data_IF_292929318632
#
_entry.id   IF_292929318632
#
_cell.length_a   1.000
_cell.length_b   1.000
_cell.length_c   1.000
_cell.angle_alpha   90.00
_cell.angle_beta   90.00
_cell.angle_gamma   90.00
#
_symmetry.space_group_name_H-M   'P 1'
#
loop_
_entity.id
_entity.type
_entity.pdbx_description
1 polymer ?
#
# COMPACT_ATOMS: atom_id res chain seq x y z
N UNK A 1 13.71 -14.04 7.36
CA UNK A 1 14.15 -15.20 7.17
C UNK A 1 13.83 -16.05 6.23
N UNK A 2 14.50 -16.84 5.22
CA UNK A 2 13.51 -17.92 4.19
C UNK A 2 13.53 -19.08 5.00
N UNK A 3 12.57 -19.50 5.02
CA UNK A 3 12.08 -20.71 5.75
C UNK A 3 12.17 -21.67 4.20
N UNK A 4 13.01 -22.96 4.52
CA UNK A 4 13.20 -24.04 3.48
C UNK A 4 12.16 -25.28 3.94
N UNK A 5 11.66 -25.80 3.14
CA UNK A 5 10.52 -26.97 3.40
C UNK A 5 11.66 -28.01 2.22
N UNK A 6 11.79 -29.05 3.03
CA UNK A 6 12.06 -29.96 2.38
C UNK A 6 11.17 -31.07 2.48
N UNK A 7 10.44 -31.72 1.28
CA UNK A 7 9.18 -32.81 1.02
C UNK A 7 9.82 -33.71 -0.02
N UNK A 8 11.11 -33.63 -0.64
CA UNK A 8 11.47 -34.87 -0.90
C UNK A 8 11.50 -36.25 -0.29
N UNK A 9 11.22 -37.12 -0.46
CA UNK A 9 10.77 -38.30 -0.44
C UNK A 9 9.79 -38.94 0.47
N UNK A 10 8.80 -37.81 0.40
CA UNK A 10 7.44 -37.92 1.25
C UNK A 10 6.27 -38.02 0.08
N UNK A 11 5.02 -38.64 0.58
CA UNK A 11 4.05 -38.70 -0.44
C UNK A 11 3.52 -37.19 -0.04
N UNK A 12 2.89 -37.14 -1.33
CA UNK A 12 1.82 -35.81 -2.16
C UNK A 12 1.30 -35.04 -0.35
N UNK A 13 0.31 -36.06 -0.32
CA UNK A 13 -0.59 -35.66 1.06
C UNK A 13 0.75 -34.76 1.92
N UNK A 14 1.46 -35.65 2.27
CA UNK A 14 2.25 -35.08 3.22
C UNK A 14 3.18 -34.28 3.17
N UNK A 15 3.34 -34.04 1.70
CA UNK A 15 4.65 -32.24 1.30
C UNK A 15 3.46 -31.37 1.42
N UNK A 16 1.62 -31.58 1.23
CA UNK A 16 0.47 -30.63 1.18
C UNK A 16 0.69 -30.15 2.75
N UNK A 17 0.10 -30.86 3.87
CA UNK A 17 0.07 -30.89 4.89
C UNK A 17 1.40 -29.59 5.49
N UNK A 18 2.62 -30.57 5.02
CA UNK A 18 3.52 -29.85 5.75
C UNK A 18 3.72 -28.37 5.27
N UNK A 19 3.43 -28.01 4.33
CA UNK A 19 3.29 -26.34 3.33
C UNK A 19 2.34 -25.88 4.27
N UNK A 20 1.52 -26.70 4.59
CA UNK A 20 -0.13 -25.89 5.30
C UNK A 20 0.46 -25.33 6.77
N UNK A 21 1.17 -26.28 7.37
CA UNK A 21 1.25 -26.13 8.87
C UNK A 21 2.46 -24.80 8.58
N UNK A 22 3.45 -25.09 7.74
CA UNK A 22 4.17 -23.31 7.82
C UNK A 22 3.12 -22.40 7.47
N UNK A 23 2.22 -22.19 6.33
CA UNK A 23 1.48 -21.14 6.30
C UNK A 23 0.33 -20.73 7.17
N UNK A 24 -0.04 -21.73 8.32
CA UNK A 24 -1.15 -21.37 9.62
C UNK A 24 -0.36 -20.04 10.24
N UNK A 25 1.33 -20.49 10.64
CA UNK A 25 1.85 -19.71 11.44
C UNK A 25 1.94 -18.33 10.91
N UNK A 26 1.53 -17.87 9.70
CA UNK A 26 1.34 -16.35 9.02
C UNK A 26 2.19 -15.94 9.11
N UNK A 27 3.24 -16.12 9.65
CA UNK A 27 4.62 -15.06 9.76
C UNK A 27 6.26 -15.15 8.81
N UNK A 28 5.45 -15.42 7.73
CA UNK A 28 6.46 -15.53 7.03
C UNK A 28 6.26 -15.05 5.47
N UNK A 29 7.52 -14.61 5.07
CA UNK A 29 7.71 -13.48 3.58
C UNK A 29 7.71 -14.67 2.57
N UNK A 30 8.33 -15.18 2.84
CA UNK A 30 9.22 -16.31 1.47
C UNK A 30 9.68 -17.75 2.14
N UNK A 31 9.23 -18.61 1.29
CA UNK A 31 9.45 -20.09 1.78
C UNK A 31 9.94 -20.30 0.23
N UNK A 32 11.51 -21.98 0.34
CA UNK A 32 11.79 -22.61 -0.11
C UNK A 32 11.25 -24.08 -0.46
N UNK A 33 10.60 -24.44 -1.35
CA UNK A 33 9.80 -25.96 -1.09
C UNK A 33 11.10 -26.86 -1.69
N UNK A 34 11.92 -27.45 -1.43
CA UNK A 34 12.61 -28.74 -2.04
C UNK A 34 11.54 -30.33 -2.16
N UNK A 35 11.66 -30.12 -3.62
CA UNK A 35 10.71 -31.39 -3.72
C UNK A 35 11.23 -32.28 -5.00
N UNK A 36 11.79 -33.81 -4.84
CA UNK A 36 12.35 -34.43 -5.93
C UNK A 36 11.22 -34.93 -6.83
N UNK A 37 10.32 -35.15 -7.47
CA UNK A 37 9.03 -35.28 -7.56
C UNK A 37 8.34 -33.89 -8.58
N UNK A 38 8.10 -34.39 -9.90
CA UNK A 38 7.60 -33.40 -10.85
C UNK A 38 5.86 -33.23 -10.22
N UNK A 39 5.16 -34.70 -9.95
CA UNK A 39 3.97 -34.35 -10.19
C UNK A 39 3.38 -33.93 -8.54
N UNK A 40 4.36 -34.38 -7.49
CA UNK A 40 4.40 -33.73 -6.04
C UNK A 40 4.36 -31.82 -6.59
N UNK A 41 5.38 -31.46 -7.39
CA UNK A 41 5.91 -30.06 -7.28
C UNK A 41 4.59 -29.19 -8.08
N UNK A 42 4.13 -30.19 -8.98
CA UNK A 42 2.90 -29.47 -9.59
C UNK A 42 1.33 -29.32 -8.92
N UNK A 43 1.44 -30.60 -8.10
CA UNK A 43 0.44 -30.32 -7.26
C UNK A 43 0.62 -29.23 -5.85
N UNK A 44 1.99 -28.70 -5.45
CA UNK A 44 2.47 -27.99 -4.35
C UNK A 44 2.26 -26.57 -5.34
N UNK A 45 2.38 -26.64 -6.41
CA UNK A 45 2.35 -25.19 -6.88
C UNK A 45 0.68 -24.64 -7.23
N UNK A 46 0.12 -25.58 -7.28
CA UNK A 46 -1.42 -25.47 -7.65
C UNK A 46 -2.13 -25.14 -6.13
N UNK A 47 -1.79 -26.16 -5.32
CA UNK A 47 -1.93 -25.31 -3.80
C UNK A 47 -1.46 -24.36 -3.36
N UNK A 48 -0.28 -23.74 -3.52
CA UNK A 48 0.12 -22.52 -2.90
C UNK A 48 -0.89 -21.47 -4.12
N UNK A 49 -1.02 -21.42 -5.19
CA UNK A 49 -1.74 -21.20 -5.75
C UNK A 49 -2.85 -20.33 -5.58
N UNK A 50 -4.22 -21.70 -4.94
CA UNK A 50 -5.25 -21.89 -4.25
C UNK A 50 -5.10 -20.89 -2.78
N UNK A 51 -4.22 -20.44 -2.51
CA UNK A 51 -4.14 -20.13 -0.83
C UNK A 51 -3.49 -18.57 -1.21
N UNK A 52 -3.10 -18.66 -2.44
CA UNK A 52 -3.22 -16.81 -2.59
C UNK A 52 -1.29 -16.48 -2.66
N UNK A 53 -0.98 -17.53 -2.36
CA UNK A 53 0.71 -17.16 -3.01
C UNK A 53 1.74 -17.18 -4.38
N UNK A 54 2.35 -16.33 -3.90
CA UNK A 54 3.23 -15.82 -5.81
C UNK A 54 4.06 -16.67 -5.76
N UNK A 55 4.22 -17.94 -6.61
CA UNK A 55 5.08 -18.63 -6.99
C UNK A 55 6.31 -17.68 -7.71
N UNK A 56 7.27 -17.43 -7.47
CA UNK A 56 8.51 -16.27 -7.93
C UNK A 56 8.76 -17.30 -9.48
N UNK A 57 9.88 -18.36 -8.58
CA UNK A 57 10.74 -19.27 -9.64
C UNK A 57 10.37 -20.94 -9.41
N UNK A 58 10.71 -21.39 -10.21
CA UNK A 58 10.47 -23.00 -10.01
C UNK A 58 12.44 -23.43 -10.89
N UNK A 59 13.20 -23.71 -10.08
CA UNK A 59 14.67 -24.29 -10.10
C UNK A 59 14.14 -25.39 -10.14
N UNK A 60 15.13 -25.66 -11.60
CA UNK A 60 15.87 -27.58 -11.85
C UNK A 60 16.93 -27.35 -10.60
N UNK A 61 17.39 -28.57 -9.61
CA UNK A 61 18.28 -28.74 -9.07
C UNK A 61 18.98 -30.13 -9.72
N UNK A 62 19.71 -30.94 -8.96
CA UNK A 62 20.18 -31.92 -9.29
C UNK A 62 19.73 -33.39 -8.35
N UNK A 63 18.85 -32.56 -7.55
CA UNK A 63 18.16 -32.97 -6.66
C UNK A 63 16.89 -33.51 -6.40
N UNK A 64 16.05 -32.74 -7.25
CA UNK A 64 14.74 -32.26 -8.18
C UNK A 64 14.53 -31.08 -8.44
N UNK A 65 13.54 -30.65 -7.91
CA UNK A 65 13.19 -28.98 -7.97
C UNK A 65 12.73 -27.93 -6.76
N UNK A 66 13.02 -26.93 -7.08
CA UNK A 66 13.38 -25.78 -5.62
C UNK A 66 12.33 -24.68 -6.37
N UNK A 67 11.08 -24.82 -5.28
CA UNK A 67 10.06 -23.52 -5.83
C UNK A 67 9.93 -22.57 -4.48
N UNK A 68 10.28 -21.65 -5.08
CA UNK A 68 10.72 -20.35 -4.39
C UNK A 68 9.18 -19.62 -4.44
N UNK A 69 8.66 -19.35 -2.98
CA UNK A 69 7.43 -18.94 -2.99
C UNK A 69 7.31 -17.82 -1.73
N UNK A 70 6.07 -16.78 -2.47
CA UNK A 70 6.13 -16.11 -1.21
C UNK A 70 4.38 -15.75 -0.68
N UNK A 71 4.52 -16.04 0.41
CA UNK A 71 3.12 -15.15 0.97
C UNK A 71 3.10 -13.91 0.07
N UNK A 72 1.53 -13.75 -0.73
CA UNK A 72 1.35 -12.93 -1.37
C UNK A 72 1.37 -11.80 -0.75
N UNK A 73 1.82 -11.28 0.23
CA UNK A 73 1.88 -9.50 0.51
C UNK A 73 2.38 -9.04 -0.62
N UNK A 74 2.43 -8.94 -1.58
CA UNK A 74 1.82 -8.14 -2.53
C UNK A 74 0.51 -7.85 -1.81
N UNK A 75 -0.22 -7.83 -1.19
CA UNK A 75 -0.90 -7.20 -0.80
C UNK A 75 -1.25 -6.79 -2.36
N UNK A 76 -2.72 -6.70 -3.14
CA UNK A 76 -3.35 -5.68 -4.35
C UNK A 76 -3.06 -4.51 -3.22
N UNK A 77 -2.27 -3.85 -3.82
CA UNK A 77 -2.23 -2.63 -2.72
C UNK A 77 -3.32 -2.03 -3.47
N UNK A 78 -4.68 -2.17 -2.87
CA UNK A 78 -6.12 -1.65 -3.06
C UNK A 78 -5.53 0.08 -3.39
N UNK A 79 -5.92 0.88 -4.09
CA UNK A 79 -5.63 2.18 -4.22
C UNK A 79 -6.60 2.89 -2.74
N UNK A 80 -5.44 3.13 -2.38
CA UNK A 80 -6.02 3.96 -0.92
C UNK A 80 -6.21 5.59 -1.79
N UNK A 81 -7.56 6.13 -1.49
CA UNK A 81 -7.52 7.52 -1.11
C UNK A 81 -7.01 8.38 0.54
N UNK A 82 -7.14 9.39 0.11
CA UNK A 82 -7.13 10.05 1.69
C UNK A 82 -7.72 11.30 2.00
N UNK A 83 -8.72 11.65 2.63
CA UNK A 83 -9.43 12.57 3.04
C UNK A 83 -8.64 13.23 3.98
N UNK A 84 -7.77 14.92 4.08
CA UNK A 84 -7.56 15.18 4.93
C UNK A 84 -8.17 16.79 5.35
N UNK A 85 -8.83 16.47 6.54
CA UNK A 85 -9.30 17.89 6.57
C UNK A 85 -8.85 18.55 7.74
N UNK A 86 -7.87 19.08 8.03
CA UNK A 86 -7.25 19.61 9.03
C UNK A 86 -5.60 19.96 8.24
N UNK A 87 -4.98 21.06 8.76
CA UNK A 87 -3.62 21.27 8.79
C UNK A 87 -2.60 20.92 10.03
N UNK A 88 -3.81 20.44 10.39
CA UNK A 88 -2.61 19.33 11.75
C UNK A 88 -3.08 18.04 11.73
N UNK A 89 -2.30 17.46 12.30
CA UNK A 89 -2.70 15.49 12.54
C UNK A 89 -2.59 15.50 13.96
N UNK A 90 -4.01 15.15 14.46
CA UNK A 90 -4.27 14.30 16.05
C UNK A 90 -5.02 15.61 16.38
N UNK A 91 -4.88 15.93 17.83
CA UNK A 91 -5.71 16.49 18.83
C UNK A 91 -5.01 17.13 19.94
N UNK A 92 -4.86 18.38 20.21
CA UNK A 92 -4.04 18.78 21.45
C UNK A 92 -3.87 19.77 21.04
N UNK A 93 -2.02 19.78 21.47
CA UNK A 93 -1.33 20.89 21.11
C UNK A 93 -0.88 21.39 19.77
N UNK A 94 -1.37 22.39 19.21
CA UNK A 94 -1.17 22.82 17.66
C UNK A 94 0.40 22.80 16.89
N UNK A 95 1.03 23.36 17.89
CA UNK A 95 2.61 23.20 17.24
C UNK A 95 3.15 21.69 16.84
N UNK A 96 2.67 20.75 18.25
CA UNK A 96 2.93 18.99 17.56
C UNK A 96 2.17 18.71 16.36
N UNK A 97 0.74 19.13 16.67
CA UNK A 97 -0.10 18.57 15.04
C UNK A 97 0.66 18.96 14.05
N UNK A 98 0.65 20.50 13.75
CA UNK A 98 1.62 20.85 12.52
C UNK A 98 2.40 20.67 12.20
N UNK A 99 3.32 20.37 13.18
CA UNK A 99 5.09 19.01 12.95
C UNK A 99 4.51 17.65 12.43
N UNK A 100 3.72 17.16 13.14
CA UNK A 100 3.43 16.03 12.59
C UNK A 100 2.49 15.65 11.36
N UNK A 101 1.98 16.65 11.03
CA UNK A 101 1.22 16.65 9.53
C UNK A 101 2.00 16.99 8.60
N UNK A 102 3.11 17.80 8.50
CA UNK A 102 4.44 17.92 8.21
C UNK A 102 5.21 16.85 7.60
N UNK A 103 5.65 16.19 9.35
CA UNK A 103 6.34 15.14 8.91
C UNK A 103 5.71 13.70 8.03
N UNK A 104 4.08 13.53 8.27
CA UNK A 104 3.30 12.96 7.59
C UNK A 104 3.84 12.55 6.47
N UNK A 105 3.15 14.23 5.78
CA UNK A 105 3.36 14.40 4.08
C UNK A 105 5.14 13.87 3.77
N UNK A 106 5.47 14.56 4.55
CA UNK A 106 7.28 13.83 4.31
C UNK A 106 7.60 12.51 4.06
N UNK A 107 7.65 12.19 4.62
CA UNK A 107 7.93 10.82 4.87
C UNK A 107 6.91 9.77 3.92
N UNK A 108 5.48 10.05 3.70
CA UNK A 108 5.13 9.19 3.05
C UNK A 108 5.11 9.63 1.61
N UNK A 109 5.97 11.11 1.09
CA UNK A 109 6.50 11.17 -0.39
C UNK A 109 7.80 10.36 -0.31
N UNK A 110 8.12 9.86 0.72
CA UNK A 110 9.45 9.34 0.44
C UNK A 110 9.27 7.46 0.07
N UNK A 111 8.11 7.17 0.39
CA UNK A 111 7.43 5.34 0.27
C UNK A 111 7.38 5.30 -1.22
N UNK A 112 7.39 4.52 -2.13
CA UNK A 112 7.20 4.00 -3.74
C UNK A 112 5.72 4.20 -3.45
N UNK A 113 5.27 3.56 -2.27
CA UNK A 113 3.28 3.33 -2.37
C UNK A 113 2.71 4.81 -2.24
N UNK A 114 2.45 5.43 -3.17
CA UNK A 114 1.69 6.41 -3.24
C UNK A 114 -0.23 5.92 -3.33
N UNK A 115 -0.87 7.21 -2.65
CA UNK A 115 -2.04 7.09 -2.66
C UNK A 115 -2.84 7.18 -4.36
N UNK A 116 -4.04 6.66 -4.85
CA UNK A 116 -4.37 7.23 -5.75
C UNK A 116 -5.08 8.91 -5.90
N UNK A 117 -5.51 9.38 -4.69
CA UNK A 117 -6.30 10.65 -4.31
C UNK A 117 -5.92 11.18 -3.23
N UNK A 118 -5.53 12.31 -2.69
CA UNK A 118 -5.86 12.60 -1.36
C UNK A 118 -7.02 13.96 -2.15
N UNK A 119 -7.59 14.27 -1.49
CA UNK A 119 -9.04 15.43 -1.59
C UNK A 119 -8.29 16.04 0.43
N UNK A 120 -8.09 17.46 0.08
CA UNK A 120 -8.15 18.49 1.24
C UNK A 120 -9.48 19.39 1.36
N UNK A 121 -9.88 19.57 2.36
CA UNK A 121 -10.77 20.38 3.00
C UNK A 121 -10.37 20.86 4.46
N UNK A 122 -11.80 22.13 4.52
CA UNK A 122 -11.44 22.94 5.92
C UNK A 122 -9.95 23.55 6.20
N UNK A 123 -9.60 23.19 7.14
CA UNK A 123 -8.46 23.81 7.27
C UNK A 123 -6.84 23.17 6.31
N UNK A 124 -7.42 22.06 6.19
CA UNK A 124 -6.43 20.79 5.26
C UNK A 124 -6.23 21.68 3.46
N UNK A 125 -6.80 22.69 3.33
CA UNK A 125 -6.44 23.46 2.21
C UNK A 125 -5.53 23.94 2.46
N UNK A 126 -5.14 24.52 3.46
CA UNK A 126 -3.65 25.21 4.10
C UNK A 126 -1.97 24.67 3.28
N UNK A 127 -2.43 22.95 3.69
CA UNK A 127 -1.37 22.19 3.57
C UNK A 127 -0.60 22.51 1.88
N UNK A 128 -1.78 23.23 0.62
CA UNK A 128 -1.32 22.99 -0.49
C UNK A 128 -1.20 24.16 -1.45
N UNK A 129 -1.68 25.11 -0.60
CA UNK A 129 -1.15 26.84 -0.87
C UNK A 129 0.71 27.37 -0.50
N UNK A 130 1.01 28.18 -1.32
CA UNK A 130 2.38 28.70 -1.72
C UNK A 130 3.06 28.64 -0.08
N UNK A 131 4.08 28.45 -0.16
CA UNK A 131 5.03 28.34 1.55
C UNK A 131 5.11 27.48 2.77
N UNK A 132 4.02 26.61 2.33
CA UNK A 132 3.52 25.59 3.38
C UNK A 132 4.40 24.48 3.06
N UNK A 133 4.67 24.18 4.36
CA UNK A 133 6.07 22.81 4.31
C UNK A 133 5.64 21.63 3.55
N UNK A 134 4.53 21.41 3.46
CA UNK A 134 4.04 19.97 2.66
C UNK A 134 4.12 20.53 1.33
N UNK A 135 4.23 21.46 0.35
CA UNK A 135 4.11 21.61 -0.97
C UNK A 135 5.08 20.72 -1.45
N UNK A 136 6.42 20.41 -1.48
CA UNK A 136 6.87 19.86 -2.05
C UNK A 136 6.88 18.06 -1.60
N UNK A 137 6.69 17.70 -1.07
CA UNK A 137 6.06 16.22 -0.13
C UNK A 137 4.81 16.31 -1.51
N UNK A 138 3.86 17.05 -1.62
CA UNK A 138 2.83 16.91 -2.18
C UNK A 138 3.10 16.88 -3.45
N UNK A 139 4.26 17.89 -4.21
CA UNK A 139 4.30 17.59 -5.49
C UNK A 139 5.48 16.18 -5.84
N UNK A 140 5.81 15.59 -4.91
CA UNK A 140 6.35 14.29 -5.48
C UNK A 140 5.48 13.33 -5.02
N UNK A 141 4.41 13.26 -4.44
CA UNK A 141 3.35 12.58 -4.54
C UNK A 141 2.48 12.61 -5.99
N UNK A 142 2.40 14.14 -6.19
CA UNK A 142 1.49 13.92 -7.71
C UNK A 142 2.51 13.57 -8.80
N UNK A 143 3.88 13.96 -8.84
CA UNK A 143 5.03 13.11 -9.69
C UNK A 143 4.80 11.73 -9.75
N UNK A 144 4.26 11.06 -8.58
CA UNK A 144 4.45 9.39 -8.61
C UNK A 144 2.94 9.10 -8.69
N UNK A 145 2.22 10.03 -9.45
CA UNK A 145 0.22 9.91 -9.77
C UNK A 145 -0.65 9.85 -8.85
N UNK A 146 -0.26 10.83 -7.54
CA UNK A 146 -1.19 10.94 -6.93
C UNK A 146 -2.73 12.14 -7.77
N UNK A 147 -3.70 12.03 -7.33
CA UNK A 147 -4.56 13.10 -7.53
C UNK A 147 -5.02 13.63 -7.37
N UNK A 148 -3.90 15.05 -6.67
CA UNK A 148 -4.36 16.37 -5.58
C UNK A 148 -5.59 17.10 -5.86
N UNK A 149 -6.08 16.94 -5.01
CA UNK A 149 -8.04 17.42 -4.88
C UNK A 149 -8.48 18.42 -3.85
N UNK A 150 -8.50 19.80 -4.28
CA UNK A 150 -8.24 20.87 -3.09
C UNK A 150 -9.58 21.31 -3.07
N UNK A 151 -10.21 21.50 -2.00
CA UNK A 151 -11.90 21.82 -1.92
C UNK A 151 -12.05 23.85 -2.60
N UNK A 152 -12.26 23.88 -3.68
CA UNK A 152 -12.77 24.99 -4.21
C UNK A 152 -13.60 26.10 -3.08
N UNK A 153 -14.72 25.83 -2.70
CA UNK A 153 -14.84 26.84 -1.79
C UNK A 153 -14.11 26.99 -0.34
N UNK A 154 -13.33 26.20 0.42
CA UNK A 154 -12.69 26.42 1.41
C UNK A 154 -11.42 27.14 0.96
N UNK A 155 -11.03 27.06 -0.28
CA UNK A 155 -9.85 27.97 -0.75
C UNK A 155 -10.44 29.67 -0.85
N UNK A 156 -12.09 29.47 -1.42
CA UNK A 156 -12.60 30.51 -1.43
C UNK A 156 -13.00 31.63 -0.07
N UNK A 157 -13.38 30.44 0.66
CA UNK A 157 -13.13 31.20 2.43
C UNK A 157 -12.15 31.65 3.04
N UNK A 158 -11.12 31.39 2.90
CA UNK A 158 -10.04 31.40 3.34
C UNK A 158 -8.95 32.57 2.32
N UNK A 159 -9.86 33.09 1.40
CA UNK A 159 -9.20 33.94 -0.04
C UNK A 159 -7.51 33.59 -0.18
N UNK A 160 -7.88 31.93 -0.25
CA UNK A 160 -6.26 30.92 -0.65
C UNK A 160 -6.53 30.42 -2.10
N UNK A 161 -7.38 30.97 -3.06
CA UNK A 161 -7.55 30.27 -4.25
C UNK A 161 -5.89 30.95 -5.52
N UNK A 162 -5.44 32.07 -5.26
CA UNK A 162 -4.48 32.43 -6.16
C UNK A 162 -3.34 31.84 -5.75
N UNK A 163 -3.16 31.40 -4.16
CA UNK A 163 -2.21 31.02 -3.60
C UNK A 163 -1.91 29.51 -4.10
N UNK A 164 -2.68 28.52 -4.42
CA UNK A 164 -2.66 27.06 -5.07
C UNK A 164 -1.31 26.98 -5.57
N UNK A 165 -0.41 26.00 -4.74
CA UNK A 165 0.96 26.02 -5.32
C UNK A 165 1.22 24.30 -5.92
N UNK A 166 -0.12 23.00 -5.47
CA UNK A 166 -0.25 21.85 -5.55
C UNK A 166 -1.69 21.67 -6.29
N UNK A 167 -1.74 20.39 -6.68
CA UNK A 167 -3.11 20.14 -7.23
C UNK A 167 -4.17 21.03 -7.81
N UNK A 168 -5.27 20.48 -7.78
CA UNK A 168 -6.17 20.79 -8.45
C UNK A 168 -7.87 21.29 -8.03
N UNK A 169 -7.80 22.54 -8.14
CA UNK A 169 -9.44 22.74 -7.35
C UNK A 169 -10.15 21.70 -7.83
N UNK A 170 -11.01 20.96 -6.56
CA UNK A 170 -12.00 20.55 -6.97
C UNK A 170 -13.35 20.66 -5.99
N UNK A 171 -14.07 19.87 -6.25
CA UNK A 171 -15.71 20.08 -5.78
C UNK A 171 -16.28 19.01 -4.77
N UNK A 172 -16.84 18.33 -4.04
CA UNK A 172 -18.18 17.88 -3.25
C UNK A 172 -18.10 16.81 -4.23
N UNK A 173 -18.45 16.95 -5.86
CA UNK A 173 -18.70 16.05 -6.80
C UNK A 173 -17.82 14.80 -6.56
N UNK A 174 -15.96 15.46 -6.43
CA UNK A 174 -15.05 14.55 -6.59
C UNK A 174 -14.88 13.90 -5.04
N UNK A 175 -15.46 14.81 -4.29
CA UNK A 175 -15.39 13.70 -2.53
C UNK A 175 -16.51 12.83 -3.01
N UNK A 176 -17.45 12.84 -3.11
CA UNK A 176 -18.60 12.05 -3.21
C UNK A 176 -17.89 10.43 -3.93
N UNK A 177 -17.48 11.05 -5.53
CA UNK A 177 -16.72 10.13 -6.38
C UNK A 177 -15.97 9.13 -5.30
N UNK A 178 -14.60 9.79 -4.83
CA UNK A 178 -13.86 8.96 -3.90
C UNK A 178 -14.54 8.17 -2.84
N UNK A 179 -15.42 8.48 -2.20
CA UNK A 179 -16.00 7.84 -0.83
C UNK A 179 -16.75 6.65 -1.67
N UNK A 180 -17.42 6.81 -3.13
CA UNK A 180 -18.58 5.40 -3.95
C UNK A 180 -17.29 4.74 -4.17
N UNK A 181 -16.46 5.08 -5.22
CA UNK A 181 -15.31 4.67 -6.29
C UNK A 181 -14.10 3.91 -5.55
N UNK A 182 -13.91 3.84 -4.28
CA UNK A 182 -12.58 3.56 -3.86
C UNK A 182 -12.85 2.29 -2.99
N UNK A 183 -12.25 1.82 -2.65
CA UNK A 183 -12.18 0.42 -1.90
C UNK A 183 -12.07 0.64 -0.45
N UNK A 184 -10.78 1.69 -0.59
CA UNK A 184 -10.42 2.49 1.16
C UNK A 184 -9.87 3.69 1.01
N UNK A 185 -11.09 4.50 1.71
CA UNK A 185 -10.46 5.99 2.29
C UNK A 185 -10.46 6.12 3.24
N UNK A 186 -9.25 6.76 3.94
CA UNK A 186 -8.74 7.26 5.14
C UNK A 186 -8.49 8.51 5.35
N UNK A 187 -9.14 9.11 6.43
CA UNK A 187 -9.67 10.11 6.87
C UNK A 187 -9.08 10.98 7.73
N UNK A 188 -8.31 12.02 7.72
CA UNK A 188 -6.87 12.11 8.37
C UNK A 188 -7.50 13.61 9.37
#
# INVERSE_FOLDING_TARGET
MINKIDVRGVSQQQALNLVETVFEDQNYSNVEILSSDQAITTALIDNLIKKGLTVEEVLQTPEGQTIIASSGHKQAILPKSYVIANDSLGQGNEVIGQKLINAFFNVSSDYEQAPTSIFFVNTGVKLCIDQADTVDALQKLQEKGTDIIVCGTCLDFFELKDKLAVGRIGTMHDLIGIYHGQNQVISL
#
